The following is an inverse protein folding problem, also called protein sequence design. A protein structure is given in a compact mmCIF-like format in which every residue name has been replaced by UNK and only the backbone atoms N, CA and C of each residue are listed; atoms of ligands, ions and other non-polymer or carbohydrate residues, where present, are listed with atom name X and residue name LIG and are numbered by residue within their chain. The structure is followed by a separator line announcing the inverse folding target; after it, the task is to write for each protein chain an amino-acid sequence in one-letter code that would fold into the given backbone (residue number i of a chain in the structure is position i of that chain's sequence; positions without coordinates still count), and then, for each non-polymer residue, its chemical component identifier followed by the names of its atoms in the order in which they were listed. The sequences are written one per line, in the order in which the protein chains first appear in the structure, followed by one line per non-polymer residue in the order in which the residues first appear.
data_IF_266576915843
#
_entry.id   IF_266576915843
#
_cell.length_a   1.000
_cell.length_b   1.000
_cell.length_c   1.000
_cell.angle_alpha   90.00
_cell.angle_beta   90.00
_cell.angle_gamma   90.00
#
_symmetry.space_group_name_H-M   'P 1'
#
loop_
_entity.id
_entity.type
_entity.pdbx_description
1 polymer ?
#
# COMPACT_ATOMS: atom_id res chain seq x y z
N UNK A 1 -1.26 -14.77 42.06
CA UNK A 1 -0.56 -14.90 41.66
C UNK A 1 -0.29 -15.51 39.99
N UNK A 2 -0.63 -15.42 39.17
CA UNK A 2 -1.22 -16.46 38.01
C UNK A 2 0.05 -15.06 36.80
N UNK A 3 1.09 -15.33 36.74
CA UNK A 3 1.80 -14.97 35.88
C UNK A 3 1.36 -15.16 34.40
N UNK A 4 0.69 -14.23 33.10
CA UNK A 4 0.22 -14.36 32.45
C UNK A 4 1.69 -14.58 31.68
N UNK A 5 1.51 -15.78 30.84
CA UNK A 5 2.81 -15.82 29.44
C UNK A 5 2.18 -15.85 28.58
N UNK A 6 2.30 -14.53 28.23
CA UNK A 6 2.71 -13.52 26.94
C UNK A 6 3.72 -14.34 25.67
N UNK A 7 2.62 -15.25 25.24
CA UNK A 7 3.42 -15.71 23.71
C UNK A 7 3.71 -14.42 22.61
N UNK A 8 5.06 -13.91 22.42
CA UNK A 8 5.54 -13.21 22.09
C UNK A 8 6.23 -14.19 20.31
N UNK A 9 5.39 -13.79 19.47
CA UNK A 9 5.97 -14.16 18.06
C UNK A 9 7.29 -14.01 17.63
N UNK A 10 8.16 -15.12 17.61
CA UNK A 10 9.30 -14.58 17.43
C UNK A 10 9.48 -15.17 15.94
N UNK A 11 9.23 -14.17 14.81
CA UNK A 11 9.44 -14.08 13.59
C UNK A 11 11.23 -14.00 13.70
N UNK A 12 11.36 -14.63 13.48
CA UNK A 12 13.13 -14.60 12.93
C UNK A 12 13.08 -14.95 11.41
N UNK A 13 13.65 -14.17 10.73
CA UNK A 13 14.03 -14.69 9.64
C UNK A 13 15.10 -15.54 9.59
N UNK A 14 14.98 -17.07 9.49
CA UNK A 14 15.96 -17.71 9.37
C UNK A 14 16.52 -17.43 7.71
N UNK A 15 17.63 -16.62 7.52
CA UNK A 15 18.14 -16.56 6.99
C UNK A 15 19.51 -17.72 7.06
N UNK A 16 19.62 -18.55 6.01
CA UNK A 16 20.62 -19.76 6.15
C UNK A 16 21.51 -18.99 5.66
N UNK A 17 22.94 -19.00 6.80
CA UNK A 17 23.90 -18.67 6.60
C UNK A 17 24.80 -19.35 5.69
N UNK A 18 25.01 -19.08 4.39
CA UNK A 18 26.06 -19.07 3.65
C UNK A 18 27.26 -19.83 4.31
N UNK A 19 28.22 -21.12 4.44
CA UNK A 19 29.20 -21.06 4.85
C UNK A 19 30.02 -21.13 3.51
N UNK A 20 31.15 -20.20 4.01
CA UNK A 20 31.91 -20.39 2.65
C UNK A 20 33.25 -21.55 2.90
N UNK A 21 32.62 -22.88 2.02
CA UNK A 21 33.82 -23.24 1.70
C UNK A 21 34.21 -23.47 0.46
N UNK A 22 35.74 -22.89 0.42
CA UNK A 22 36.51 -22.73 -0.45
C UNK A 22 36.77 -24.65 -0.86
N UNK A 23 36.97 -25.01 -1.87
CA UNK A 23 37.62 -25.61 -2.76
C UNK A 23 38.30 -24.83 -4.01
N UNK A 24 39.17 -24.69 -4.42
CA UNK A 24 39.78 -24.37 -5.68
C UNK A 24 40.09 -25.41 -6.36
N UNK A 25 40.05 -25.12 -7.80
CA UNK A 25 40.62 -25.63 -9.05
C UNK A 25 41.59 -27.12 -9.29
N UNK A 26 40.55 -27.55 -10.68
CA UNK A 26 41.59 -28.46 -11.27
C UNK A 26 40.69 -29.04 -12.58
N UNK A 27 40.35 -29.24 -13.86
CA UNK A 27 40.48 -29.97 -15.18
C UNK A 27 38.57 -29.82 -15.71
N UNK A 28 38.41 -28.40 -16.19
CA UNK A 28 37.03 -28.63 -17.24
C UNK A 28 35.86 -28.72 -16.47
N UNK A 29 35.44 -29.14 -15.90
CA UNK A 29 34.40 -29.35 -14.99
C UNK A 29 33.73 -27.99 -14.45
N UNK A 30 32.35 -28.11 -15.14
CA UNK A 30 31.48 -27.21 -14.64
C UNK A 30 31.02 -26.93 -13.48
N UNK A 31 31.30 -25.90 -12.68
CA UNK A 31 31.50 -26.31 -11.13
C UNK A 31 30.00 -25.76 -10.66
N UNK A 32 29.26 -26.59 -9.92
CA UNK A 32 27.97 -26.66 -9.70
C UNK A 32 27.39 -25.47 -8.34
N UNK A 33 28.70 -24.92 -7.93
CA UNK A 33 28.50 -24.46 -6.42
C UNK A 33 28.25 -24.78 -5.42
N UNK A 34 27.28 -24.81 -4.60
CA UNK A 34 27.41 -25.61 -3.53
C UNK A 34 26.79 -27.19 -3.43
N UNK A 35 26.62 -27.26 -5.13
CA UNK A 35 25.92 -28.68 -5.18
C UNK A 35 27.66 -29.67 -6.01
N UNK A 36 27.16 -30.56 -5.05
CA UNK A 36 28.06 -32.17 -5.70
C UNK A 36 28.31 -31.75 -6.87
N UNK A 37 27.07 -32.29 -8.04
CA UNK A 37 26.78 -32.80 -8.93
C UNK A 37 25.44 -32.34 -9.47
N UNK A 38 25.25 -32.66 -10.81
CA UNK A 38 24.12 -31.92 -11.68
C UNK A 38 23.19 -32.42 -11.14
N UNK A 39 23.21 -33.73 -10.93
CA UNK A 39 21.73 -34.38 -10.45
C UNK A 39 21.16 -34.36 -9.08
N UNK A 40 22.03 -33.68 -8.18
CA UNK A 40 21.90 -33.35 -6.89
C UNK A 40 21.19 -31.76 -6.86
N UNK A 41 21.68 -31.05 -7.72
CA UNK A 41 21.26 -29.53 -8.22
C UNK A 41 20.09 -29.58 -8.88
N UNK A 42 19.60 -31.11 -9.75
CA UNK A 42 18.26 -30.64 -10.37
C UNK A 42 17.08 -31.55 -9.44
N UNK A 43 17.49 -32.41 -8.43
CA UNK A 43 17.09 -33.01 -7.79
C UNK A 43 16.54 -32.12 -6.55
N UNK A 44 17.37 -31.21 -5.97
CA UNK A 44 17.28 -30.05 -4.67
C UNK A 44 16.03 -28.79 -5.77
N UNK A 45 16.58 -28.72 -6.79
CA UNK A 45 15.22 -27.66 -7.48
C UNK A 45 13.75 -28.19 -8.01
N UNK A 46 13.85 -29.61 -8.18
CA UNK A 46 12.32 -30.34 -7.82
C UNK A 46 11.81 -30.59 -6.56
N UNK A 47 12.84 -30.71 -5.81
CA UNK A 47 12.50 -30.38 -3.95
C UNK A 47 11.99 -28.88 -3.82
N UNK A 48 12.08 -28.04 -4.27
CA UNK A 48 12.04 -26.45 -3.77
C UNK A 48 10.96 -26.19 -4.99
N UNK A 49 10.55 -27.15 -5.98
CA UNK A 49 9.49 -26.58 -6.73
C UNK A 49 7.99 -27.51 -6.24
N UNK A 50 8.22 -28.41 -5.81
CA UNK A 50 7.12 -28.80 -4.99
C UNK A 50 7.00 -28.43 -3.97
N UNK A 51 7.79 -27.52 -3.10
CA UNK A 51 7.39 -27.26 -1.41
C UNK A 51 6.95 -25.76 -2.12
N UNK A 52 6.93 -25.06 -3.24
CA UNK A 52 5.95 -24.09 -3.85
C UNK A 52 5.02 -24.18 -3.76
N UNK A 53 4.52 -25.64 -4.95
CA UNK A 53 3.08 -25.99 -5.26
C UNK A 53 2.79 -26.41 -3.88
N UNK A 54 3.23 -26.94 -2.68
CA UNK A 54 2.45 -27.38 -1.42
C UNK A 54 1.81 -25.89 -0.71
N UNK A 55 2.76 -24.95 -0.56
CA UNK A 55 2.51 -23.72 -0.29
C UNK A 55 1.55 -22.91 -0.92
N UNK A 56 1.29 -22.97 -2.20
CA UNK A 56 0.34 -21.96 -2.89
C UNK A 56 -1.05 -23.05 -2.75
N UNK A 57 -0.86 -24.32 -2.40
CA UNK A 57 -1.68 -24.81 -2.13
C UNK A 57 -2.48 -24.73 -0.95
N UNK A 58 -2.13 -24.61 0.51
CA UNK A 58 -2.29 -24.40 2.12
C UNK A 58 -2.69 -23.50 2.04
N UNK A 59 -1.82 -21.99 1.22
CA UNK A 59 -2.35 -20.53 0.91
C UNK A 59 -3.55 -20.55 0.39
N UNK A 60 -4.03 -21.18 -0.35
CA UNK A 60 -5.60 -21.47 -0.99
C UNK A 60 -6.36 -22.00 -0.16
N UNK A 61 -6.04 -22.94 0.37
CA UNK A 61 -7.22 -23.43 1.29
C UNK A 61 -7.30 -22.18 2.58
N UNK A 62 -5.92 -21.85 3.22
CA UNK A 62 -6.07 -20.79 4.06
C UNK A 62 -6.90 -19.59 3.61
N UNK A 63 -6.46 -19.14 2.62
CA UNK A 63 -7.42 -17.83 1.91
C UNK A 63 -8.85 -18.16 1.96
N UNK A 64 -9.49 -19.41 1.32
CA UNK A 64 -10.71 -20.13 0.94
C UNK A 64 -11.77 -20.02 2.11
N UNK A 65 -10.88 -20.41 3.38
CA UNK A 65 -11.23 -20.52 4.66
C UNK A 65 -11.50 -19.39 5.51
N UNK A 66 -10.78 -18.41 5.04
CA UNK A 66 -10.76 -16.79 5.69
C UNK A 66 -11.65 -16.34 4.55
N UNK A 67 -11.88 -16.53 3.61
CA UNK A 67 -12.82 -15.57 2.57
C UNK A 67 -14.03 -16.67 2.59
N UNK A 68 -14.96 -17.36 3.36
CA UNK A 68 -15.98 -17.93 3.11
C UNK A 68 -17.19 -17.00 2.51
N UNK A 69 -16.75 -16.34 2.14
CA UNK A 69 -17.82 -15.33 0.96
C UNK A 69 -17.33 -14.87 -0.40
N UNK A 70 -17.57 -15.59 -1.61
CA UNK A 70 -17.15 -15.85 -3.03
C UNK A 70 -17.72 -14.42 -3.50
N UNK A 71 -17.41 -13.22 -2.88
CA UNK A 71 -17.36 -11.73 -3.96
C UNK A 71 -15.84 -11.38 -4.19
N UNK A 72 -15.29 -11.14 -5.28
CA UNK A 72 -14.62 -10.86 -6.33
C UNK A 72 -14.26 -9.36 -5.71
N UNK A 73 -12.65 -9.11 -4.83
CA UNK A 73 -12.27 -7.83 -4.30
C UNK A 73 -12.41 -6.68 -5.17
N UNK A 74 -13.76 -5.63 -5.45
CA UNK A 74 -13.57 -4.64 -6.37
C UNK A 74 -12.17 -3.64 -6.25
N UNK A 75 -11.74 -4.14 -7.55
CA UNK A 75 -10.05 -2.93 -7.23
C UNK A 75 -10.17 -1.60 -6.95
N UNK A 76 -11.65 -1.08 -6.65
CA UNK A 76 -12.32 0.07 -6.37
C UNK A 76 -11.99 -0.20 -4.71
N UNK A 77 -11.90 -1.10 -4.23
CA UNK A 77 -11.80 -0.97 -2.70
C UNK A 77 -10.78 -0.87 -1.75
N UNK A 78 -10.77 0.70 -1.31
CA UNK A 78 -9.74 1.34 -0.50
C UNK A 78 -9.62 0.03 0.44
N UNK A 79 -8.27 -0.04 0.67
CA UNK A 79 -7.44 -1.42 1.49
C UNK A 79 -7.94 -0.46 2.70
N UNK A 80 -8.79 -1.83 3.16
CA UNK A 80 -9.47 -1.94 4.72
C UNK A 80 -8.86 -1.42 5.67
N UNK A 81 -8.68 -0.30 6.36
CA UNK A 81 -8.30 0.43 7.53
C UNK A 81 -8.78 -0.69 8.11
N UNK A 82 -8.27 -0.99 9.61
CA UNK A 82 -7.94 -1.82 10.39
C UNK A 82 -9.03 -1.77 11.33
N UNK A 83 -10.22 -0.38 10.91
CA UNK A 83 -11.61 0.00 11.72
C UNK A 83 -12.34 -0.77 11.55
N UNK A 84 -12.42 -2.14 10.67
CA UNK A 84 -13.84 -2.75 10.71
C UNK A 84 -14.93 -2.69 11.59
N UNK A 85 -14.05 -2.83 13.13
CA UNK A 85 -14.88 -2.97 14.27
C UNK A 85 -14.73 -1.92 14.98
N UNK A 86 -14.93 -0.77 14.53
CA UNK A 86 -15.08 0.84 15.29
C UNK A 86 -16.68 0.67 15.94
N UNK A 87 -16.91 1.03 16.98
CA UNK A 87 -18.62 1.37 17.80
C UNK A 87 -18.96 2.24 17.15
N UNK A 88 -19.99 2.61 16.36
CA UNK A 88 -20.71 3.66 16.38
C UNK A 88 -20.45 4.57 16.70
N UNK A 89 -21.00 4.60 18.18
CA UNK A 89 -20.46 5.40 19.11
C UNK A 89 -19.61 6.43 19.61
N UNK A 90 -18.27 5.22 18.97
CA UNK A 90 -16.57 5.65 18.83
C UNK A 90 -16.41 6.44 18.12
N UNK A 91 -17.01 5.86 16.70
CA UNK A 91 -16.89 6.82 15.32
C UNK A 91 -17.19 8.32 15.38
N UNK A 92 -19.02 8.27 16.15
CA UNK A 92 -19.22 9.74 16.35
C UNK A 92 -18.76 10.44 17.34
N UNK A 93 -17.91 9.71 18.28
CA UNK A 93 -17.68 10.40 19.46
C UNK A 93 -16.10 11.75 18.68
N UNK A 94 -14.92 10.59 17.88
CA UNK A 94 -13.88 10.99 17.03
C UNK A 94 -14.54 12.11 16.10
N UNK A 95 -15.08 12.02 15.13
CA UNK A 95 -15.45 12.95 14.16
C UNK A 95 -16.42 13.95 15.15
N UNK A 96 -16.70 14.23 16.01
CA UNK A 96 -17.39 15.36 16.83
C UNK A 96 -16.16 16.25 17.15
N UNK A 97 -15.11 15.64 18.02
CA UNK A 97 -14.12 15.85 18.39
C UNK A 97 -12.89 16.91 17.54
N UNK A 98 -13.10 16.18 16.56
CA UNK A 98 -12.38 17.03 15.58
C UNK A 98 -13.52 17.91 14.70
N UNK A 99 -14.22 17.70 14.23
CA UNK A 99 -14.96 18.83 13.79
C UNK A 99 -15.48 20.10 14.52
N UNK A 100 -15.07 19.72 16.40
CA UNK A 100 -14.88 21.24 17.62
C UNK A 100 -13.58 21.55 17.42
N UNK A 101 -12.61 20.55 16.91
CA UNK A 101 -11.37 21.28 16.48
C UNK A 101 -11.24 22.26 15.54
N UNK A 102 -11.97 21.21 14.69
CA UNK A 102 -11.20 22.48 13.40
C UNK A 102 -12.78 23.62 13.15
N UNK A 103 -13.62 23.46 14.08
CA UNK A 103 -14.36 25.11 13.90
C UNK A 103 -13.73 25.67 14.67
N UNK A 104 -12.64 25.82 16.10
CA UNK A 104 -12.23 26.69 16.73
C UNK A 104 -11.38 26.90 16.29
N UNK A 105 -10.39 26.11 15.42
CA UNK A 105 -9.28 26.53 14.55
C UNK A 105 -10.05 27.05 13.02
N UNK A 106 -10.59 27.68 12.99
CA UNK A 106 -11.45 28.59 11.83
C UNK A 106 -10.88 29.60 11.94
N UNK A 107 -9.62 29.57 11.16
CA UNK A 107 -9.42 30.94 10.70
C UNK A 107 -9.94 31.38 9.93
N UNK A 108 -10.44 32.67 9.80
CA UNK A 108 -10.66 33.85 9.06
C UNK A 108 -10.22 33.62 7.76
N UNK A 109 -10.87 33.36 6.70
CA UNK A 109 -10.57 33.51 5.38
C UNK A 109 -9.21 34.24 4.75
N UNK A 110 -7.79 33.89 4.29
CA UNK A 110 -6.70 34.90 4.46
C UNK A 110 -6.97 35.67 3.54
N UNK A 111 -7.40 36.77 3.60
CA UNK A 111 -7.45 37.47 2.48
C UNK A 111 -6.38 38.47 2.56
N UNK A 112 -5.38 38.19 1.58
CA UNK A 112 -3.85 38.59 1.39
C UNK A 112 -3.84 40.06 1.37
N UNK A 113 -3.79 40.69 2.58
CA UNK A 113 -3.84 42.73 2.68
C UNK A 113 -3.74 43.45 1.98
N UNK A 114 -2.32 42.97 0.52
CA UNK A 114 -2.31 44.02 -0.29
C UNK A 114 -2.19 42.90 -1.73
N UNK A 115 -3.04 42.97 -2.43
CA UNK A 115 -3.16 42.86 -3.35
C UNK A 115 -3.69 41.85 -4.43
N UNK A 116 -3.74 40.64 -3.08
CA UNK A 116 -4.46 39.03 -3.76
C UNK A 116 -5.83 39.45 -4.10
N UNK A 117 -6.21 39.51 -5.08
CA UNK A 117 -7.55 39.18 -6.23
C UNK A 117 -7.75 37.42 -6.07
N UNK A 118 -9.02 37.63 -5.50
CA UNK A 118 -9.75 35.99 -5.38
C UNK A 118 -9.88 35.46 -6.95
N UNK A 119 -9.01 34.42 -7.49
CA UNK A 119 -8.80 33.69 -8.59
C UNK A 119 -10.16 32.98 -8.15
N UNK A 120 -11.51 33.86 -8.89
CA UNK A 120 -12.71 33.46 -8.96
C UNK A 120 -12.60 32.41 -10.50
N UNK A 121 -13.23 31.36 -10.11
CA UNK A 121 -13.00 30.23 -10.83
C UNK A 121 -13.82 30.54 -12.47
N UNK A 122 -13.61 30.87 -13.87
CA UNK A 122 -14.52 31.28 -14.62
C UNK A 122 -15.14 30.12 -14.72
N UNK A 123 -17.02 30.60 -14.93
CA UNK A 123 -17.92 29.78 -14.80
C UNK A 123 -18.21 28.81 -15.63
N UNK A 124 -16.97 28.59 -16.46
CA UNK A 124 -17.56 27.61 -17.64
C UNK A 124 -15.63 27.58 -18.36
N UNK A 125 -15.41 26.15 -18.17
CA UNK A 125 -13.84 25.83 -19.18
C UNK A 125 -13.71 25.83 -20.68
N UNK A 126 -13.26 26.74 -20.85
CA UNK A 126 -12.48 27.00 -22.15
C UNK A 126 -11.90 25.62 -23.19
N UNK A 127 -12.37 25.15 -24.01
CA UNK A 127 -12.21 23.69 -24.30
C UNK A 127 -11.26 24.38 -25.94
N UNK A 128 -10.98 25.49 -25.69
CA UNK A 128 -10.19 25.80 -26.82
C UNK A 128 -9.28 27.38 -26.66
N UNK A 129 -8.33 27.43 -27.45
CA UNK A 129 -7.28 28.89 -27.09
C UNK A 129 -8.18 30.42 -27.08
N UNK A 130 -9.34 30.04 -28.20
CA UNK A 130 -9.90 31.29 -29.30
C UNK A 130 -10.77 31.38 -28.02
N UNK A 131 -11.81 30.52 -27.49
CA UNK A 131 -12.81 30.53 -26.80
C UNK A 131 -12.02 31.26 -25.20
N UNK A 132 -11.16 30.76 -24.63
CA UNK A 132 -10.21 31.18 -23.45
C UNK A 132 -9.77 33.10 -23.85
N UNK A 133 -9.58 33.34 -25.07
CA UNK A 133 -8.86 34.97 -25.16
C UNK A 133 -10.78 35.78 -25.23
N UNK A 134 -11.76 35.03 -25.67
CA UNK A 134 -13.21 36.07 -25.38
C UNK A 134 -13.32 35.54 -24.10
N UNK A 135 -13.25 34.48 -23.25
CA UNK A 135 -14.09 34.84 -21.72
C UNK A 135 -12.86 35.06 -21.29
N UNK A 136 -11.78 35.70 -21.55
CA UNK A 136 -10.42 36.96 -20.86
C UNK A 136 -11.05 38.38 -21.20
N UNK A 137 -11.39 38.39 -22.14
CA UNK A 137 -11.88 40.00 -22.40
C UNK A 137 -13.34 40.25 -22.04
N UNK A 138 -14.21 39.30 -22.11
CA UNK A 138 -15.01 39.61 -21.09
C UNK A 138 -15.25 39.85 -19.82
N UNK A 139 -14.15 38.99 -19.10
CA UNK A 139 -13.90 39.37 -17.76
C UNK A 139 -13.38 40.29 -17.31
N UNK A 140 -12.62 40.86 -18.54
CA UNK A 140 -11.74 42.04 -17.86
C UNK A 140 -12.81 43.14 -17.88
N UNK A 141 -13.85 43.26 -18.88
CA UNK A 141 -14.32 43.97 -19.75
C UNK A 141 -15.82 44.36 -18.88
N UNK A 142 -16.32 43.46 -18.23
CA UNK A 142 -17.27 43.17 -17.10
C UNK A 142 -17.04 43.60 -15.61
N UNK A 143 -15.52 44.31 -15.75
CA UNK A 143 -15.15 44.33 -14.26
C UNK A 143 -15.15 46.43 -14.02
N UNK A 144 -16.07 46.87 -14.52
CA UNK A 144 -16.23 48.52 -14.05
C UNK A 144 -17.93 48.62 -14.03
#
# INVERSE_FOLDING_TARGET
MEAERNEQIANEPHTAEAEQTKTGGGTGEISFGKFKDAKSLLNAYNSLEAEFTKRCQRLRELEGERTGDKTPPDPLAEPATEFRNISPALRERIIGDYLRELSAAKSEAVVLGTGGMPVMKPVARPRTIVEAGKLARELIERKE
#
